data_IF_119382546625
#
_entry.id   IF_119382546625
#
_cell.length_a   1.000
_cell.length_b   1.000
_cell.length_c   1.000
_cell.angle_alpha   90.00
_cell.angle_beta   90.00
_cell.angle_gamma   90.00
#
_symmetry.space_group_name_H-M   'P 1'
#
loop_
_entity.id
_entity.type
_entity.pdbx_description
1 polymer ?
#
# COMPACT_ATOMS: atom_id res chain seq x y z
N UNK A 1 -14.34 -10.45 -97.46
CA UNK A 1 -16.12 -9.74 -96.78
C UNK A 1 -16.23 -10.59 -95.67
N UNK A 2 -16.24 -9.56 -94.62
CA UNK A 2 -17.35 -9.70 -93.81
C UNK A 2 -15.99 -10.81 -92.30
N UNK A 3 -15.35 -10.53 -90.99
CA UNK A 3 -15.92 -9.40 -90.01
C UNK A 3 -15.71 -9.69 -88.49
N UNK A 4 -15.13 -9.07 -88.15
CA UNK A 4 -15.15 -8.44 -86.75
C UNK A 4 -14.55 -9.50 -85.25
N UNK A 5 -13.50 -9.27 -84.85
CA UNK A 5 -13.23 -8.44 -83.69
C UNK A 5 -13.51 -9.03 -82.15
N UNK A 6 -12.81 -9.48 -81.56
CA UNK A 6 -12.14 -8.21 -80.31
C UNK A 6 -11.61 -9.23 -79.14
N UNK A 7 -10.21 -9.06 -78.93
CA UNK A 7 -9.61 -8.96 -77.61
C UNK A 7 -9.19 -10.27 -76.37
N UNK A 8 -7.90 -10.07 -75.94
CA UNK A 8 -6.69 -10.58 -75.23
C UNK A 8 -6.71 -11.93 -74.10
N UNK A 9 -6.24 -12.35 -73.97
CA UNK A 9 -5.70 -13.04 -72.19
C UNK A 9 -4.32 -13.53 -72.18
N UNK A 10 -3.72 -12.78 -71.61
CA UNK A 10 -2.20 -13.12 -70.96
C UNK A 10 -1.43 -12.33 -70.32
N UNK A 11 -2.20 -12.38 -69.87
CA UNK A 11 -0.90 -11.26 -68.43
C UNK A 11 -0.77 -12.25 -67.02
N UNK A 12 0.65 -12.47 -66.83
CA UNK A 12 1.48 -13.59 -66.00
C UNK A 12 1.20 -12.58 -64.81
N UNK A 13 0.44 -13.33 -63.84
CA UNK A 13 0.64 -12.22 -62.70
C UNK A 13 1.75 -12.74 -61.40
N UNK A 14 2.66 -11.68 -61.47
CA UNK A 14 3.98 -11.68 -60.48
C UNK A 14 3.33 -11.66 -58.87
N UNK A 15 2.96 -12.73 -58.57
CA UNK A 15 2.98 -12.71 -56.36
C UNK A 15 4.26 -12.01 -56.18
N UNK A 16 3.51 -10.36 -55.48
CA UNK A 16 5.00 -10.02 -54.85
C UNK A 16 4.19 -10.77 -53.19
N UNK A 17 5.28 -11.52 -52.78
CA UNK A 17 5.50 -11.76 -51.06
C UNK A 17 5.40 -10.57 -50.49
N UNK A 18 4.80 -9.88 -49.77
CA UNK A 18 4.47 -8.96 -48.52
C UNK A 18 5.47 -9.39 -47.21
N UNK A 19 6.47 -9.18 -47.19
CA UNK A 19 7.27 -9.94 -45.83
C UNK A 19 6.44 -8.98 -44.76
N UNK A 20 5.63 -9.31 -44.18
CA UNK A 20 5.11 -8.67 -42.48
C UNK A 20 6.25 -8.51 -41.86
N UNK A 21 6.90 -7.78 -41.71
CA UNK A 21 7.65 -7.32 -40.51
C UNK A 21 6.82 -7.16 -39.15
N UNK A 22 6.75 -8.25 -38.39
CA UNK A 22 6.15 -8.22 -37.22
C UNK A 22 6.63 -7.52 -35.98
N UNK A 23 6.33 -5.59 -36.04
CA UNK A 23 6.81 -4.95 -35.06
C UNK A 23 7.07 -5.50 -34.01
N UNK A 24 7.82 -5.74 -33.22
CA UNK A 24 8.55 -6.19 -31.50
C UNK A 24 7.70 -5.30 -31.30
N UNK A 25 7.31 -5.60 -30.13
CA UNK A 25 6.30 -4.71 -29.14
C UNK A 25 7.25 -4.11 -28.16
N UNK A 26 7.68 -3.12 -28.17
CA UNK A 26 8.04 -2.49 -27.29
C UNK A 26 8.04 -2.49 -25.60
N UNK A 27 9.17 -2.99 -24.88
CA UNK A 27 8.89 -3.49 -23.51
C UNK A 27 8.02 -2.35 -22.61
N UNK A 28 7.40 -2.75 -21.96
CA UNK A 28 6.73 -2.18 -21.15
C UNK A 28 7.31 -1.17 -19.74
N UNK A 29 7.62 -0.01 -20.12
CA UNK A 29 8.11 0.89 -19.28
C UNK A 29 7.63 0.98 -17.99
N UNK A 30 8.60 1.21 -16.84
CA UNK A 30 7.95 1.72 -15.24
C UNK A 30 6.95 2.58 -14.77
N UNK A 31 6.85 4.21 -16.13
CA UNK A 31 5.93 4.74 -15.78
C UNK A 31 4.37 4.23 -16.79
N UNK A 32 4.57 3.49 -18.01
CA UNK A 32 3.63 3.59 -18.23
C UNK A 32 3.01 1.94 -17.80
N UNK A 33 3.55 1.45 -16.39
CA UNK A 33 2.96 -0.01 -15.37
C UNK A 33 2.68 1.17 -14.76
N UNK A 34 3.27 2.26 -14.00
CA UNK A 34 2.65 3.31 -12.73
C UNK A 34 1.06 4.04 -13.27
N UNK A 35 1.10 4.23 -15.03
CA UNK A 35 0.18 4.49 -15.00
C UNK A 35 -1.09 4.16 -15.92
N UNK A 36 -1.18 2.53 -15.81
CA UNK A 36 -1.94 1.91 -15.72
C UNK A 36 -2.77 1.54 -14.46
N UNK A 37 -1.87 1.47 -13.35
CA UNK A 37 -1.91 1.67 -11.50
C UNK A 37 -3.06 2.94 -11.88
N UNK A 38 -2.35 3.57 -11.98
CA UNK A 38 -3.57 5.14 -11.34
C UNK A 38 -4.69 5.14 -12.60
N UNK A 39 -4.79 4.53 -13.98
CA UNK A 39 -5.97 4.36 -14.69
C UNK A 39 -6.94 3.60 -14.16
N UNK A 40 -6.26 2.37 -13.53
CA UNK A 40 -7.23 1.64 -12.79
C UNK A 40 -8.20 1.85 -11.74
N UNK A 41 -7.22 2.81 -10.78
CA UNK A 41 -7.75 3.31 -9.52
C UNK A 41 -8.48 4.39 -9.77
N UNK A 42 -8.38 5.04 -10.93
CA UNK A 42 -9.58 6.28 -11.28
C UNK A 42 -10.47 5.58 -11.59
N UNK A 43 -10.31 4.68 -12.46
CA UNK A 43 -11.70 3.64 -13.07
C UNK A 43 -13.01 3.55 -11.62
N UNK A 44 -11.56 2.88 -10.50
CA UNK A 44 -12.09 2.28 -9.08
C UNK A 44 -12.66 3.54 -8.09
N UNK A 45 -13.32 4.96 -8.49
CA UNK A 45 -13.63 5.43 -7.94
C UNK A 45 -12.83 6.63 -7.25
N UNK A 46 -11.11 6.54 -7.45
CA UNK A 46 -9.99 6.92 -6.42
C UNK A 46 -9.46 8.08 -6.97
N UNK A 47 -9.86 8.92 -6.86
CA UNK A 47 -9.24 10.49 -6.93
C UNK A 47 -7.99 10.80 -7.25
N UNK A 48 -7.46 11.42 -7.81
CA UNK A 48 -5.56 11.41 -7.90
C UNK A 48 -6.20 12.87 -7.05
N UNK A 49 -4.64 12.55 -6.07
CA UNK A 49 -4.63 13.89 -5.16
C UNK A 49 -3.54 14.78 -6.12
N UNK A 50 -3.88 16.19 -5.84
CA UNK A 50 -3.22 17.31 -6.62
C UNK A 50 -1.81 16.71 -5.29
N UNK A 51 -1.69 16.62 -4.53
CA UNK A 51 -0.11 16.84 -3.81
C UNK A 51 -0.60 15.09 -2.96
N UNK A 52 0.19 14.37 -3.64
CA UNK A 52 0.54 13.22 -2.88
C UNK A 52 2.09 12.71 -2.35
N UNK A 53 1.97 11.84 -1.76
CA UNK A 53 3.17 11.34 -2.07
C UNK A 53 3.89 9.55 -2.74
N UNK A 54 2.99 9.23 -3.75
CA UNK A 54 2.69 8.49 -4.77
C UNK A 54 3.97 8.72 -5.93
N UNK A 55 4.56 8.71 -5.86
CA UNK A 55 5.67 9.38 -6.25
C UNK A 55 6.79 8.54 -6.89
N UNK A 56 7.57 8.41 -7.98
CA UNK A 56 9.22 7.34 -8.08
C UNK A 56 10.22 7.96 -7.01
N UNK A 57 10.36 7.27 -6.06
CA UNK A 57 11.71 7.42 -5.10
C UNK A 57 13.08 7.10 -5.62
N UNK A 58 13.53 5.93 -6.81
CA UNK A 58 14.35 5.54 -7.08
C UNK A 58 13.92 4.96 -8.44
N UNK A 59 14.71 5.40 -9.19
CA UNK A 59 14.83 4.82 -10.85
C UNK A 59 14.73 5.73 -11.95
N UNK A 60 14.22 5.48 -13.07
CA UNK A 60 13.65 5.39 -14.15
C UNK A 60 12.51 5.47 -14.58
N UNK A 61 11.07 6.51 -15.56
CA UNK A 61 9.85 6.00 -15.89
C UNK A 61 10.29 5.03 -17.09
N UNK A 62 11.09 5.54 -17.79
CA UNK A 62 11.58 4.57 -19.17
C UNK A 62 11.92 3.52 -19.08
N UNK A 63 12.66 2.81 -17.82
CA UNK A 63 13.46 1.49 -17.21
C UNK A 63 12.17 0.52 -18.01
N UNK A 64 12.51 -0.34 -18.80
CA UNK A 64 11.59 -1.25 -19.04
C UNK A 64 11.63 -2.26 -17.46
N UNK A 65 10.30 -2.74 -17.74
CA UNK A 65 10.00 -4.04 -16.25
C UNK A 65 10.07 -5.08 -17.26
N UNK A 66 10.92 -5.75 -15.96
CA UNK A 66 10.52 -7.09 -15.66
C UNK A 66 9.93 -7.96 -14.70
N UNK A 67 9.55 -7.32 -13.96
CA UNK A 67 8.84 -8.28 -12.72
C UNK A 67 8.19 -7.01 -11.74
N UNK A 68 7.31 -6.98 -11.20
CA UNK A 68 6.57 -6.44 -10.21
C UNK A 68 6.55 -6.85 -8.95
N UNK A 69 6.72 -6.29 -7.60
CA UNK A 69 6.76 -6.32 -6.29
C UNK A 69 5.89 -5.39 -5.62
N UNK A 70 5.15 -6.23 -4.92
CA UNK A 70 4.35 -4.98 -3.75
C UNK A 70 5.09 -5.43 -2.22
N UNK A 71 5.33 -4.46 -1.50
CA UNK A 71 5.91 -4.48 -0.19
C UNK A 71 4.97 -3.32 0.86
N UNK A 72 5.24 -3.97 1.93
CA UNK A 72 5.02 -2.54 3.02
C UNK A 72 6.16 -1.72 2.75
N UNK A 73 7.16 -2.06 3.11
CA UNK A 73 8.74 -0.92 3.01
C UNK A 73 9.47 -1.27 2.07
N UNK A 74 9.82 -0.70 1.13
CA UNK A 74 11.23 -1.33 0.12
C UNK A 74 12.31 -1.20 1.43
N UNK A 75 12.80 -2.24 2.01
CA UNK A 75 13.49 -2.23 2.97
C UNK A 75 14.59 -2.34 2.37
N UNK A 76 16.31 -2.62 2.51
CA UNK A 76 17.10 -2.75 1.91
C UNK A 76 17.16 -4.73 1.82
N UNK A 77 16.71 -4.93 2.47
CA UNK A 77 16.67 -6.77 2.49
C UNK A 77 15.71 -6.93 1.28
N UNK A 78 14.40 -6.09 1.28
CA UNK A 78 13.46 -6.27 0.26
C UNK A 78 14.10 -5.91 -1.08
N UNK A 79 14.50 -4.98 -1.45
CA UNK A 79 15.76 -4.74 -2.47
C UNK A 79 16.41 -5.64 -3.00
N UNK A 80 17.45 -6.41 -2.08
CA UNK A 80 18.18 -7.60 -2.43
C UNK A 80 16.75 -8.59 -3.03
N UNK A 81 15.82 -9.19 -2.67
CA UNK A 81 15.07 -10.01 -2.95
C UNK A 81 14.22 -9.44 -4.21
N UNK A 82 13.55 -8.46 -4.03
CA UNK A 82 13.46 -7.86 -5.42
C UNK A 82 14.63 -7.82 -6.87
N UNK A 83 15.91 -7.83 -6.65
CA UNK A 83 16.70 -7.99 -7.80
C UNK A 83 17.03 -9.66 -8.35
N UNK A 84 16.98 -10.35 -6.99
CA UNK A 84 17.22 -11.66 -7.33
C UNK A 84 15.92 -12.21 -8.10
N UNK A 85 14.67 -11.93 -7.50
CA UNK A 85 13.61 -12.27 -8.21
C UNK A 85 13.10 -11.88 -9.69
N UNK A 86 13.71 -10.79 -9.97
CA UNK A 86 14.13 -10.37 -11.45
C UNK A 86 12.76 -9.15 -11.21
N UNK A 87 12.37 -8.42 -10.41
CA UNK A 87 10.95 -7.80 -10.02
C UNK A 87 11.64 -6.60 -10.03
N UNK A 88 11.68 -5.58 -11.12
CA UNK A 88 12.65 -4.15 -11.15
C UNK A 88 11.80 -3.07 -10.76
N UNK A 89 10.32 -3.19 -10.87
CA UNK A 89 9.29 -2.36 -10.64
C UNK A 89 8.66 -2.80 -8.74
N UNK A 90 9.03 -1.67 -8.04
CA UNK A 90 8.77 -2.45 -6.68
C UNK A 90 7.86 -1.07 -6.41
N UNK A 91 6.81 -1.51 -5.91
CA UNK A 91 5.51 -1.57 -5.22
C UNK A 91 5.32 -0.60 -3.34
N UNK A 92 6.03 0.12 -3.05
CA UNK A 92 6.45 0.09 -1.71
C UNK A 92 5.18 1.23 -0.56
N UNK A 93 4.64 0.51 -0.14
CA UNK A 93 3.51 1.05 0.59
C UNK A 93 4.00 2.23 1.40
N UNK A 94 4.92 2.10 2.05
CA UNK A 94 5.85 2.59 3.15
C UNK A 94 7.00 3.32 2.39
N UNK A 95 7.29 4.55 2.73
CA UNK A 95 8.47 5.48 2.61
C UNK A 95 9.94 4.49 1.90
N UNK A 96 10.86 4.70 0.78
CA UNK A 96 11.60 3.94 0.59
C UNK A 96 12.65 4.85 1.57
N UNK A 97 13.33 5.78 1.77
CA UNK A 97 13.92 6.48 2.43
C UNK A 97 13.83 6.81 3.82
N UNK A 98 14.53 6.72 4.69
CA UNK A 98 14.12 7.84 5.91
C UNK A 98 13.90 9.11 5.91
N UNK A 99 13.07 9.81 6.19
CA UNK A 99 12.54 11.30 6.82
C UNK A 99 11.79 11.85 5.44
N UNK A 100 11.21 10.88 4.06
CA UNK A 100 10.04 11.17 3.37
C UNK A 100 9.64 11.57 3.81
N UNK A 101 8.99 12.82 3.07
CA UNK A 101 7.95 13.79 3.62
C UNK A 101 8.38 15.11 4.59
N UNK A 102 7.75 14.99 5.88
CA UNK A 102 7.69 15.97 6.64
C UNK A 102 8.84 16.17 7.87
N UNK A 103 9.59 15.06 7.97
CA UNK A 103 10.58 14.91 8.33
C UNK A 103 12.00 14.86 7.79
N UNK A 104 12.42 15.27 6.73
CA UNK A 104 13.29 15.33 6.01
C UNK A 104 14.43 16.24 6.49
N UNK A 105 15.29 15.36 7.67
CA UNK A 105 16.49 15.63 8.40
C UNK A 105 17.49 16.65 6.93
N UNK A 106 17.91 17.47 7.13
CA UNK A 106 19.42 18.19 6.47
C UNK A 106 20.22 17.48 6.32
N UNK A 107 20.93 16.69 5.15
CA UNK A 107 22.46 15.91 5.12
C UNK A 107 22.05 14.69 5.02
N UNK A 108 20.85 13.81 4.99
CA UNK A 108 20.65 12.35 5.36
C UNK A 108 20.72 11.50 4.17
N UNK A 109 21.18 12.69 2.56
CA UNK A 109 21.04 12.29 1.60
C UNK A 109 22.87 12.16 1.39
N UNK A 110 23.62 12.14 2.19
CA UNK A 110 24.77 11.80 2.45
C UNK A 110 25.49 10.78 3.20
N UNK A 111 24.25 10.18 4.30
CA UNK A 111 24.39 9.09 4.93
C UNK A 111 24.95 8.01 4.19
N UNK A 112 25.73 7.15 4.63
CA UNK A 112 26.16 5.63 4.02
C UNK A 112 25.21 4.96 3.67
N UNK A 113 24.70 4.53 4.77
CA UNK A 113 23.46 4.01 4.36
C UNK A 113 22.47 4.40 3.36
N UNK A 114 22.26 5.35 3.22
CA UNK A 114 21.35 5.98 1.93
C UNK A 114 21.95 5.85 0.89
N UNK A 115 23.13 6.49 0.98
CA UNK A 115 24.42 6.17 -0.25
C UNK A 115 23.56 4.55 -1.04
N UNK A 116 24.10 3.86 -0.26
CA UNK A 116 24.73 1.83 -0.41
C UNK A 116 23.06 1.96 -0.52
N UNK A 117 21.89 2.20 -0.10
CA UNK A 117 20.53 1.85 -0.16
C UNK A 117 20.37 2.01 -2.04
N UNK A 118 20.30 3.47 -2.11
CA UNK A 118 20.20 4.28 -3.29
C UNK A 118 21.15 3.36 -4.50
N UNK A 119 22.53 3.66 -4.28
CA UNK A 119 23.45 2.71 -4.97
C UNK A 119 23.18 1.49 -5.85
N UNK A 120 22.61 0.92 -4.57
CA UNK A 120 21.99 -0.63 -4.72
C UNK A 120 21.01 -0.80 -5.83
N UNK A 121 20.13 0.16 -5.26
CA UNK A 121 18.18 0.12 -6.28
C UNK A 121 18.93 0.45 -7.96
N UNK A 122 19.95 1.53 -8.30
CA UNK A 122 20.17 1.75 -9.16
C UNK A 122 20.92 0.72 -10.11
N UNK A 123 21.94 0.54 -9.65
CA UNK A 123 22.88 -0.34 -10.09
C UNK A 123 21.93 -1.92 -10.50
N UNK A 124 21.08 -2.32 -9.82
CA UNK A 124 20.24 -3.58 -10.22
C UNK A 124 19.24 -3.28 -11.28
N UNK A 125 18.49 -1.65 -11.55
CA UNK A 125 18.07 -1.13 -12.31
C UNK A 125 16.47 -1.30 -11.66
N UNK A 126 16.37 -0.85 -10.72
CA UNK A 126 15.09 -1.00 -9.71
C UNK A 126 14.54 0.49 -9.80
N UNK A 127 13.45 0.45 -9.71
CA UNK A 127 11.98 1.58 -9.90
C UNK A 127 11.73 1.34 -8.47
N UNK A 128 11.70 1.91 -7.32
CA UNK A 128 10.61 2.08 -6.13
C UNK A 128 9.64 3.11 -6.82
N UNK A 129 8.32 2.63 -6.57
CA UNK A 129 7.51 3.82 -6.63
C UNK A 129 6.26 4.09 -5.41
N UNK A 130 6.52 4.85 -4.65
CA UNK A 130 5.60 4.40 -3.26
C UNK A 130 4.37 4.59 -3.76
N UNK A 131 3.31 3.72 -3.07
CA UNK A 131 2.20 3.32 -3.77
C UNK A 131 1.42 3.10 -2.39
N UNK A 132 0.88 4.34 -1.98
CA UNK A 132 0.13 4.69 -0.64
C UNK A 132 -0.90 5.35 -0.84
N UNK A 133 -1.08 6.86 -1.19
CA UNK A 133 -2.46 7.25 -1.16
C UNK A 133 -3.59 6.66 -1.78
N UNK A 134 -3.22 6.19 -3.06
CA UNK A 134 -4.15 6.38 -3.80
C UNK A 134 -4.28 4.33 -3.62
N UNK A 135 -3.82 3.45 -2.53
CA UNK A 135 -4.24 2.46 -1.92
C UNK A 135 -5.08 2.35 -1.69
N UNK A 136 -4.65 3.67 -0.13
CA UNK A 136 -5.83 3.28 0.61
C UNK A 136 -7.53 4.39 0.21
N UNK A 137 -7.06 4.88 -0.78
CA UNK A 137 -7.99 5.64 -1.51
C UNK A 137 -9.10 4.55 -1.88
N UNK A 138 -8.75 3.07 -1.88
CA UNK A 138 -10.26 2.30 -2.64
C UNK A 138 -10.77 1.84 -1.47
N UNK A 139 -12.39 1.20 -1.82
CA UNK A 139 -12.97 1.79 -1.07
C UNK A 139 -13.66 0.18 -1.34
N UNK A 140 -13.91 -0.64 0.32
CA UNK A 140 -13.22 -0.52 1.26
C UNK A 140 -11.93 -0.31 1.10
N UNK A 141 -11.33 0.55 2.21
CA UNK A 141 -9.77 0.78 2.15
C UNK A 141 -9.10 -0.72 2.23
N UNK A 142 -8.00 -1.11 1.59
CA UNK A 142 -7.49 -2.58 1.68
C UNK A 142 -6.88 -2.55 2.83
N UNK A 143 -6.03 -1.44 3.17
CA UNK A 143 -5.22 -2.02 4.75
C UNK A 143 -5.95 -1.94 5.89
N UNK A 144 -7.19 -1.32 6.43
CA UNK A 144 -7.89 -1.63 7.12
C UNK A 144 -8.63 -2.97 7.15
N UNK A 145 -9.52 -3.28 6.03
CA UNK A 145 -9.95 -4.30 5.38
C UNK A 145 -8.99 -5.44 5.67
N UNK A 146 -8.02 -5.29 4.92
CA UNK A 146 -7.36 -6.42 5.40
C UNK A 146 -6.87 -6.82 6.96
N UNK A 147 -6.48 -6.12 7.72
CA UNK A 147 -6.17 -5.64 9.19
C UNK A 147 -7.26 -6.26 10.00
N UNK A 148 -8.65 -5.79 9.63
CA UNK A 148 -10.12 -6.68 9.91
C UNK A 148 -10.33 -8.14 10.07
N UNK A 149 -9.68 -8.57 9.07
CA UNK A 149 -9.67 -9.96 8.36
C UNK A 149 -8.96 -10.52 9.37
N UNK A 150 -7.48 -10.27 9.45
CA UNK A 150 -6.58 -10.86 10.25
C UNK A 150 -7.00 -10.93 11.90
N UNK A 151 -7.59 -9.70 12.41
CA UNK A 151 -8.13 -9.56 13.48
C UNK A 151 -9.62 -10.89 13.69
N UNK A 152 -10.42 -11.20 12.74
CA UNK A 152 -11.34 -11.94 12.71
C UNK A 152 -12.59 -11.08 13.10
N UNK A 153 -12.84 -9.86 13.02
CA UNK A 153 -13.19 -8.70 13.26
C UNK A 153 -14.82 -7.75 12.68
N UNK A 154 -14.37 -9.31 11.47
CA UNK A 154 -15.32 -8.87 10.28
C UNK A 154 -16.55 -8.14 10.67
N UNK A 155 -17.22 -9.18 11.26
CA UNK A 155 -18.61 -9.33 12.23
C UNK A 155 -19.12 -8.19 12.99
N UNK A 156 -17.73 -7.57 13.78
CA UNK A 156 -17.91 -6.62 14.66
C UNK A 156 -17.53 -5.03 14.14
N UNK A 157 -17.23 -5.05 12.50
CA UNK A 157 -16.97 -3.94 12.07
C UNK A 157 -18.00 -2.91 11.90
N UNK A 158 -17.84 -1.27 12.25
CA UNK A 158 -18.80 -0.73 12.14
C UNK A 158 -17.92 0.68 11.41
N UNK A 159 -18.92 1.10 10.20
CA UNK A 159 -17.30 2.14 9.85
C UNK A 159 -18.07 3.12 10.27
N UNK A 160 -16.98 4.32 10.19
CA UNK A 160 -17.35 5.43 10.51
C UNK A 160 -18.06 6.73 10.41
N UNK A 161 -19.14 7.26 11.16
CA UNK A 161 -19.96 7.92 10.70
C UNK A 161 -20.26 8.90 9.80
N UNK A 162 -19.23 9.26 9.31
CA UNK A 162 -18.98 9.86 8.07
C UNK A 162 -18.50 9.85 6.81
N UNK A 163 -18.57 8.33 6.92
CA UNK A 163 -17.95 7.42 5.68
C UNK A 163 -15.72 7.67 5.25
N UNK A 164 -15.50 8.47 6.40
CA UNK A 164 -14.07 8.84 6.48
C UNK A 164 -13.28 7.87 7.19
N UNK A 165 -13.23 6.73 6.08
CA UNK A 165 -12.76 5.24 6.86
C UNK A 165 -11.30 5.53 7.02
N UNK A 166 -10.55 6.73 7.32
CA UNK A 166 -8.92 6.87 6.79
C UNK A 166 -8.83 6.67 8.69
N UNK A 167 -8.30 5.49 9.31
CA UNK A 167 -8.53 5.08 10.56
C UNK A 167 -9.81 5.16 11.76
N UNK A 168 -10.47 5.89 11.26
CA UNK A 168 -11.98 5.79 12.09
C UNK A 168 -12.96 5.23 12.23
N UNK A 169 -12.55 3.82 11.55
CA UNK A 169 -13.53 2.88 11.68
C UNK A 169 -13.18 2.04 13.10
N UNK A 170 -14.52 1.58 13.56
CA UNK A 170 -14.58 0.93 14.88
C UNK A 170 -15.20 -0.85 14.95
N UNK A 171 -14.79 -1.51 15.72
CA UNK A 171 -15.10 -2.47 15.82
C UNK A 171 -15.61 -2.67 17.43
N UNK A 172 -17.57 -3.34 17.04
CA UNK A 172 -18.37 -3.59 18.40
C UNK A 172 -18.27 -4.85 19.22
N UNK A 173 -17.40 -5.28 19.93
CA UNK A 173 -17.07 -6.45 20.11
C UNK A 173 -18.36 -7.02 21.39
N UNK A 174 -18.11 -7.96 21.72
CA UNK A 174 -18.54 -8.68 22.72
C UNK A 174 -17.98 -8.71 24.01
N UNK A 175 -18.85 -7.43 25.11
CA UNK A 175 -18.06 -6.95 26.33
C UNK A 175 -16.72 -8.10 26.31
N UNK A 176 -15.43 -7.56 26.88
CA UNK A 176 -14.06 -7.78 27.43
C UNK A 176 -13.50 -7.06 28.36
N UNK A 177 -12.13 -7.14 28.33
CA UNK A 177 -11.18 -6.36 29.26
C UNK A 177 -9.82 -5.88 28.15
N UNK A 178 -9.88 -4.64 28.15
CA UNK A 178 -8.55 -4.34 27.47
C UNK A 178 -7.33 -5.56 27.62
N UNK A 179 -6.98 -5.98 28.40
CA UNK A 179 -6.20 -7.45 28.52
C UNK A 179 -6.54 -8.53 27.56
N UNK A 180 -7.66 -8.14 27.06
CA UNK A 180 -7.89 -9.72 26.78
C UNK A 180 -8.11 -9.07 24.90
N UNK A 181 -8.41 -7.77 24.96
CA UNK A 181 -7.98 -7.12 23.55
C UNK A 181 -6.79 -7.12 23.15
N UNK A 182 -5.96 -6.99 24.34
CA UNK A 182 -4.20 -6.82 23.65
C UNK A 182 -4.03 -8.18 23.06
N UNK A 183 -4.17 -9.31 24.26
CA UNK A 183 -3.76 -10.85 24.01
C UNK A 183 -4.56 -11.27 22.83
N UNK A 184 -5.43 -10.57 22.43
CA UNK A 184 -5.97 -11.47 20.60
C UNK A 184 -5.70 -10.59 19.67
N UNK A 185 -4.67 -9.43 19.63
CA UNK A 185 -3.96 -8.94 18.71
C UNK A 185 -2.67 -8.95 18.31
N UNK A 186 -2.93 -9.50 19.63
CA UNK A 186 -1.04 -9.93 19.60
C UNK A 186 -1.00 -11.79 19.15
N UNK A 187 -1.73 -12.41 19.68
CA UNK A 187 -2.10 -13.69 18.72
C UNK A 187 -2.64 -13.47 17.41
N UNK A 188 -4.03 -13.14 17.05
CA UNK A 188 -4.27 -12.86 15.79
C UNK A 188 -3.43 -12.19 14.35
N UNK A 189 -1.96 -11.35 15.24
CA UNK A 189 -0.77 -10.94 14.50
C UNK A 189 0.08 -11.21 14.11
N UNK A 190 0.11 -12.34 15.36
CA UNK A 190 1.63 -13.27 15.58
C UNK A 190 2.46 -12.37 16.09
N UNK A 191 2.54 -10.88 16.52
CA UNK A 191 3.53 -10.19 17.28
C UNK A 191 3.46 -10.32 18.51
N UNK A 192 4.94 -9.79 18.75
CA UNK A 192 5.26 -9.35 20.56
C UNK A 192 5.17 -8.25 21.00
N UNK A 193 4.90 -7.32 19.78
CA UNK A 193 5.09 -5.69 20.30
C UNK A 193 3.52 -5.31 20.39
N UNK A 194 2.59 -5.50 21.72
CA UNK A 194 1.98 -4.87 21.72
C UNK A 194 1.72 -4.13 23.12
N UNK A 195 1.88 -3.25 23.08
CA UNK A 195 2.12 -1.74 24.24
C UNK A 195 0.68 -1.41 24.82
N UNK A 196 0.30 -1.15 25.82
CA UNK A 196 -1.29 -1.17 26.51
C UNK A 196 -1.05 0.17 27.48
N UNK A 197 -1.56 1.66 27.22
CA UNK A 197 -1.83 2.63 28.51
C UNK A 197 -3.26 2.27 28.51
N UNK A 198 -3.60 2.41 29.91
CA UNK A 198 -4.99 2.21 30.72
C UNK A 198 -5.19 1.03 31.67
N UNK A 199 -6.34 0.85 31.92
CA UNK A 199 -6.24 -0.24 32.90
C UNK A 199 -6.74 -1.37 32.79
N UNK A 200 -5.61 -2.69 32.69
CA UNK A 200 -5.81 -3.86 31.94
C UNK A 200 -7.21 -4.57 32.36
N UNK A 201 -7.88 -4.00 32.96
CA UNK A 201 -9.17 -4.68 33.18
C UNK A 201 -10.26 -4.22 33.18
N UNK A 202 -10.60 -2.87 32.27
CA UNK A 202 -11.54 -2.06 32.05
C UNK A 202 -12.28 -2.95 31.44
N UNK A 203 -13.87 -2.43 31.52
CA UNK A 203 -14.47 -3.19 30.44
C UNK A 203 -14.15 -2.46 28.91
N UNK A 204 -14.39 -3.18 28.41
CA UNK A 204 -14.07 -3.02 26.54
C UNK A 204 -15.44 -3.57 25.77
N UNK A 205 -15.97 -3.01 24.96
CA UNK A 205 -17.21 -3.01 23.97
C UNK A 205 -16.63 -2.37 22.56
N UNK A 206 -16.41 -1.22 22.67
CA UNK A 206 -15.39 -0.43 21.45
C UNK A 206 -14.16 -0.64 20.94
N UNK A 207 -13.68 -0.55 19.96
CA UNK A 207 -12.91 -0.90 19.68
C UNK A 207 -12.29 -0.18 18.25
N UNK A 208 -11.85 1.24 18.49
CA UNK A 208 -11.39 1.99 17.18
C UNK A 208 -10.34 1.64 16.31
N UNK A 209 -10.00 1.88 15.33
CA UNK A 209 -8.66 2.09 14.39
C UNK A 209 -8.16 4.16 15.08
N UNK A 210 -6.80 4.14 14.80
CA UNK A 210 -6.58 5.49 14.59
C UNK A 210 -5.43 5.33 13.73
N UNK A 211 -4.37 6.19 13.78
CA UNK A 211 -3.33 6.92 12.78
C UNK A 211 -2.05 7.67 14.05
N UNK A 212 -1.07 8.32 13.41
CA UNK A 212 0.13 7.97 14.38
C UNK A 212 -0.07 9.67 15.08
N UNK A 213 -0.83 10.18 14.90
CA UNK A 213 -0.48 11.78 16.37
C UNK A 213 -1.60 11.57 17.17
N UNK A 214 -2.04 12.42 18.19
CA UNK A 214 -2.67 12.26 19.29
C UNK A 214 -3.82 13.07 18.84
N UNK A 215 -3.81 14.34 17.86
CA UNK A 215 -5.49 14.95 16.74
C UNK A 215 -6.00 13.80 15.87
N UNK A 216 -5.53 12.74 15.65
CA UNK A 216 -6.22 11.55 14.73
C UNK A 216 -6.70 10.20 16.47
N UNK A 217 -5.72 10.44 17.27
CA UNK A 217 -6.28 9.42 18.53
C UNK A 217 -7.23 9.58 19.04
N UNK A 218 -7.22 11.37 19.60
CA UNK A 218 -8.49 11.87 20.50
C UNK A 218 -9.53 11.82 19.78
N UNK A 219 -10.88 12.09 18.57
CA UNK A 219 -11.59 11.51 17.84
C UNK A 219 -12.14 10.10 18.28
N UNK A 220 -10.97 9.08 17.87
CA UNK A 220 -11.57 7.67 18.24
C UNK A 220 -11.73 7.32 20.06
N UNK A 221 -11.01 7.96 20.23
CA UNK A 221 -11.20 7.66 21.71
C UNK A 221 -11.99 8.38 22.44
N UNK A 222 -12.74 9.69 21.83
CA UNK A 222 -14.10 10.03 22.17
C UNK A 222 -15.37 9.14 22.18
N UNK A 223 -15.13 8.50 21.04
CA UNK A 223 -16.59 7.49 20.96
C UNK A 223 -16.38 5.56 21.20
N UNK A 224 -14.81 5.68 21.68
CA UNK A 224 -14.31 4.28 21.76
C UNK A 224 -14.07 4.03 23.22
N UNK A 225 -14.35 2.97 23.46
CA UNK A 225 -13.57 2.40 25.55
C UNK A 225 -11.71 1.95 24.80
N UNK A 226 -11.50 1.91 23.59
CA UNK A 226 -9.76 1.85 23.45
C UNK A 226 -9.68 1.98 21.98
N UNK A 227 -8.59 2.46 22.08
CA UNK A 227 -7.82 2.58 20.54
C UNK A 227 -6.89 1.36 19.81
N UNK A 228 -6.94 0.99 18.70
CA UNK A 228 -5.64 0.15 18.05
C UNK A 228 -4.78 1.64 17.20
N UNK A 229 -3.39 1.24 17.44
CA UNK A 229 -2.95 2.22 16.65
C UNK A 229 -2.06 1.74 16.12
N UNK A 230 -0.81 2.00 14.73
CA UNK A 230 0.73 1.42 14.19
C UNK A 230 1.50 1.93 15.24
N UNK A 231 1.35 3.05 15.71
CA UNK A 231 2.42 4.00 16.29
C UNK A 231 1.82 5.06 16.91
N UNK A 232 2.35 5.51 17.40
CA UNK A 232 1.68 7.43 18.36
C UNK A 232 2.80 7.57 19.54
N UNK A 233 2.85 9.12 19.58
CA UNK A 233 3.89 9.69 20.52
C UNK A 233 3.43 9.24 22.04
N UNK A 234 5.13 9.11 22.97
CA UNK A 234 4.56 8.34 24.10
C UNK A 234 4.45 10.06 24.83
N UNK A 235 5.13 10.93 24.96
CA UNK A 235 4.60 12.34 25.36
C UNK A 235 3.30 12.97 24.64
N UNK A 236 2.70 12.50 24.23
CA UNK A 236 1.04 13.40 23.80
C UNK A 236 0.58 11.83 24.01
N UNK A 237 -0.41 10.82 22.93
CA UNK A 237 -1.37 10.07 22.84
C UNK A 237 -0.92 9.00 24.55
N UNK A 238 -0.07 8.92 24.33
CA UNK A 238 -0.06 7.54 26.02
C UNK A 238 -0.08 8.95 27.03
N UNK A 239 0.45 9.86 27.26
CA UNK A 239 0.14 10.56 28.52
C UNK A 239 -1.40 11.56 28.14
N UNK A 240 -1.86 11.82 27.11
CA UNK A 240 -3.43 11.73 27.29
C UNK A 240 -4.26 10.61 27.72
N UNK A 241 -4.11 9.68 27.36
CA UNK A 241 -4.49 8.45 28.05
C UNK A 241 -5.01 8.43 29.77
N UNK A 242 -3.23 8.77 30.03
CA UNK A 242 -3.33 8.30 31.18
C UNK A 242 -3.53 9.43 32.39
N UNK A 243 -3.72 10.58 31.74
CA UNK A 243 -4.43 11.71 32.41
C UNK A 243 -6.09 11.21 32.81
N UNK A 244 -6.96 11.08 31.24
CA UNK A 244 -8.06 10.34 31.17
C UNK A 244 -8.63 9.49 31.95
N UNK A 245 -7.62 8.47 32.27
CA UNK A 245 -8.08 7.76 33.38
C UNK A 245 -7.73 7.95 34.89
N UNK A 246 -6.71 8.97 34.95
CA UNK A 246 -6.23 9.22 36.16
C UNK A 246 -7.86 10.62 36.57
N UNK A 247 -8.22 11.42 35.63
CA UNK A 247 -9.57 12.07 35.78
C UNK A 247 -11.01 11.26 35.98
N UNK A 248 -10.67 9.85 35.89
CA UNK A 248 -12.19 8.88 35.99
C UNK A 248 -12.49 8.83 34.71
N UNK A 249 -12.15 9.00 33.54
CA UNK A 249 -12.41 8.74 31.99
C UNK A 249 -11.99 7.82 31.58
N UNK A 250 -12.35 6.49 31.94
CA UNK A 250 -11.18 5.57 31.47
C UNK A 250 -11.18 4.99 30.00
N UNK A 251 -10.04 4.62 29.70
CA UNK A 251 -9.69 4.71 27.93
C UNK A 251 -8.69 3.90 28.17
N UNK A 252 -9.06 3.08 26.67
CA UNK A 252 -7.74 1.81 26.40
C UNK A 252 -6.46 2.88 25.41
N UNK A 253 -5.66 2.58 24.84
CA UNK A 253 -4.46 2.58 24.01
C UNK A 253 -3.65 1.08 24.03
N UNK A 254 -4.09 0.38 22.64
CA UNK A 254 -2.98 -0.46 22.32
C UNK A 254 -2.21 -0.19 21.21
N UNK A 255 -0.82 0.08 21.53
CA UNK A 255 0.36 0.46 20.25
C UNK A 255 0.38 -0.86 20.27
N UNK A 256 0.54 -1.09 18.12
CA UNK A 256 1.60 -2.08 17.75
C UNK A 256 2.40 -1.61 17.04
N UNK A 257 3.04 -1.67 16.11
CA UNK A 257 4.13 -0.94 15.02
C UNK A 257 3.08 -1.49 14.00
N UNK A 258 3.42 -0.31 12.82
CA UNK A 258 3.30 0.38 12.12
C UNK A 258 3.11 -0.57 10.92
N UNK A 259 4.01 -0.99 10.53
CA UNK A 259 3.94 -2.39 9.59
C UNK A 259 3.12 -3.82 10.31
N UNK A 260 2.69 -3.96 11.04
CA UNK A 260 1.99 -4.81 11.89
C UNK A 260 0.41 -4.40 11.88
N UNK A 261 -0.30 -3.17 11.41
CA UNK A 261 -1.07 -2.43 11.22
C UNK A 261 -1.60 -2.48 9.63
N UNK A 262 -0.06 -2.64 8.92
CA UNK A 262 -0.90 -2.31 7.40
C UNK A 262 -0.30 -3.44 6.50
N UNK A 263 1.00 -4.17 6.96
CA UNK A 263 1.57 -4.89 6.08
C UNK A 263 0.67 -6.10 5.58
N UNK A 264 -0.31 -6.22 6.12
CA UNK A 264 -2.07 -7.36 5.78
C UNK A 264 -2.51 -6.63 4.34
N UNK A 265 -2.41 -5.29 4.33
CA UNK A 265 -3.22 -4.47 3.35
C UNK A 265 -2.49 -4.96 1.96
N UNK A 266 -1.13 -5.04 2.29
CA UNK A 266 -0.11 -5.29 0.94
C UNK A 266 -0.31 -6.88 -0.01
N UNK A 267 -0.64 -7.70 0.89
CA UNK A 267 -0.92 -8.85 0.44
C UNK A 267 -2.22 -8.72 -0.70
N UNK A 268 -2.90 -8.47 -0.61
CA UNK A 268 -4.33 -7.98 -2.14
C UNK A 268 -3.71 -7.23 -2.77
N UNK A 269 -2.77 -6.66 -2.42
CA UNK A 269 -2.27 -5.64 -3.80
C UNK A 269 -1.53 -6.34 -4.92
N UNK A 270 -0.86 -7.87 -4.23
CA UNK A 270 -0.47 -8.60 -5.67
C UNK A 270 -1.41 -9.06 -6.40
N UNK A 271 -2.19 -9.65 -5.83
CA UNK A 271 -3.62 -10.48 -6.67
C UNK A 271 -3.76 -9.32 -7.61
N UNK A 272 -4.03 -8.08 -6.79
CA UNK A 272 -4.62 -6.87 -7.73
C UNK A 272 -4.12 -5.99 -9.22
N UNK A 273 -2.77 -6.23 -8.17
CA UNK A 273 -1.89 -5.97 -9.73
C UNK A 273 -1.56 -6.85 -10.47
N UNK A 274 -1.28 -7.93 -10.16
CA UNK A 274 -0.94 -8.87 -10.86
C UNK A 274 -2.78 -9.06 -12.24
N UNK A 275 -3.76 -8.88 -11.98
CA UNK A 275 -4.96 -8.37 -13.07
C UNK A 275 -4.02 -7.24 -14.07
N UNK A 276 -3.56 -6.34 -14.08
CA UNK A 276 -3.31 -5.60 -15.12
C UNK A 276 -2.18 -5.75 -15.58
N UNK A 277 -1.77 -6.73 -15.31
CA UNK A 277 0.03 -7.56 -16.02
C UNK A 277 0.03 -8.57 -16.05
N UNK A 278 -0.66 -9.04 -16.91
CA UNK A 278 -0.87 -10.54 -17.42
C UNK A 278 0.55 -11.30 -17.92
N UNK A 279 1.14 -10.47 -18.35
CA UNK A 279 2.33 -10.57 -19.03
C UNK A 279 3.95 -10.05 -17.99
N UNK A 280 3.84 -10.25 -16.78
CA UNK A 280 4.87 -9.77 -16.27
C UNK A 280 4.58 -10.91 -14.45
N UNK A 281 5.50 -10.97 -14.22
CA UNK A 281 5.47 -12.11 -12.56
C UNK A 281 5.34 -10.84 -12.02
N UNK A 282 4.17 -11.10 -11.07
CA UNK A 282 4.19 -10.35 -9.78
C UNK A 282 4.12 -10.53 -8.68
N UNK A 283 4.46 -10.34 -7.94
CA UNK A 283 5.19 -11.00 -6.42
C UNK A 283 4.88 -10.11 -4.84
#
# INVERSE_FOLDING_TARGET
MSGISRRHFGRTVAAALTSRAGAAIAPLTAGQAIERIVQKLAAEGVERRAKTTDTIKVGDAATPVTGIATTFQATFAMLKKAAAAKTNLVLSHESLFWGDGVNRAPGLTDDPVYRAKRQFAEKNGIVVWRFHDGWHGRKPDPIFAALTRQLGWERYFRPAPDGDTAGRSAYELPETTLAAVARHVRERLGTRNVRVVGNPRMAVRRVANSVHWLTACVPALRTADAVLVGETGELDTMEYVRDSNTLGMPKGLLVISHNMLEEWGMRPAVDWVAQLFPELPVK
#
